data_IF_722371158404
#
_entry.id   IF_722371158404
#
_cell.length_a   1.000
_cell.length_b   1.000
_cell.length_c   1.000
_cell.angle_alpha   90.00
_cell.angle_beta   90.00
_cell.angle_gamma   90.00
#
_symmetry.space_group_name_H-M   'P 1'
#
loop_
_entity.id
_entity.type
_entity.pdbx_description
1 polymer ?
#
# COMPACT_ATOMS: atom_id res chain seq x y z
N UNK A 1 -12.67 22.40 -9.40
CA UNK A 1 -12.63 21.92 -9.85
C UNK A 1 -11.82 21.88 -10.13
N UNK A 2 -12.01 22.42 -9.97
CA UNK A 2 -11.03 21.44 -10.39
C UNK A 2 -11.08 21.31 -11.02
N UNK A 3 -10.45 21.94 -11.16
CA UNK A 3 -9.78 20.88 -11.58
C UNK A 3 -9.30 20.65 -12.04
N UNK A 4 -9.48 21.67 -12.08
CA UNK A 4 -9.24 21.03 -12.49
C UNK A 4 -8.46 20.87 -13.60
N UNK A 5 -8.84 21.67 -13.20
CA UNK A 5 -8.11 20.48 -13.71
C UNK A 5 -7.91 20.40 -14.69
N UNK A 6 -7.56 21.14 -14.40
CA UNK A 6 -6.69 20.22 -14.74
C UNK A 6 -6.72 19.93 -15.60
N UNK A 7 -6.44 20.58 -15.21
CA UNK A 7 -5.83 20.17 -15.79
C UNK A 7 -5.42 18.98 -16.26
N UNK A 8 -5.27 19.89 -16.27
CA UNK A 8 -4.92 19.36 -16.71
C UNK A 8 -4.39 19.08 -17.30
N UNK A 9 -4.04 19.54 -17.29
CA UNK A 9 -3.64 18.93 -17.66
C UNK A 9 -2.61 18.88 -18.55
N UNK A 10 -2.93 19.41 -18.00
CA UNK A 10 -2.00 19.17 -18.42
C UNK A 10 -1.41 19.45 -18.95
N UNK A 11 -1.29 19.04 -18.92
CA UNK A 11 -0.45 19.00 -19.21
C UNK A 11 0.08 18.25 -19.57
N UNK A 12 0.39 18.85 -19.45
CA UNK A 12 1.09 18.52 -19.56
C UNK A 12 1.99 18.58 -19.72
N UNK A 13 2.28 18.61 -19.84
CA UNK A 13 3.01 18.12 -20.36
C UNK A 13 3.42 18.23 -20.13
N UNK A 14 4.17 17.82 -20.22
CA UNK A 14 5.24 17.15 -19.71
C UNK A 14 5.56 17.11 -19.09
N UNK A 15 6.02 16.76 -18.86
CA UNK A 15 6.21 16.84 -18.26
C UNK A 15 6.47 17.58 -17.77
N UNK A 16 6.00 17.37 -18.88
CA UNK A 16 6.50 18.24 -17.96
C UNK A 16 6.19 18.73 -16.63
N UNK A 17 6.48 19.15 -16.36
CA UNK A 17 6.02 19.84 -15.52
C UNK A 17 5.65 18.84 -14.53
N UNK A 18 5.21 17.93 -14.58
CA UNK A 18 4.31 17.22 -13.54
C UNK A 18 5.19 17.13 -12.45
N UNK A 19 5.20 17.19 -10.95
CA UNK A 19 6.09 16.78 -10.24
C UNK A 19 5.59 15.36 -9.72
N UNK A 20 6.31 14.98 -8.75
CA UNK A 20 6.13 14.27 -8.17
C UNK A 20 4.85 14.08 -7.28
N UNK A 21 4.95 15.16 -6.27
CA UNK A 21 3.60 15.16 -5.16
C UNK A 21 2.39 15.23 -6.02
N UNK A 22 2.65 16.08 -7.21
CA UNK A 22 1.06 16.00 -8.03
C UNK A 22 1.06 14.49 -8.70
N UNK A 23 2.03 14.05 -9.68
CA UNK A 23 1.56 12.45 -9.56
C UNK A 23 0.86 11.61 -8.64
N UNK A 24 1.47 11.93 -7.02
CA UNK A 24 1.30 10.96 -6.10
C UNK A 24 -0.36 10.99 -5.60
N UNK A 25 -1.02 12.61 -5.80
CA UNK A 25 -1.87 12.80 -5.37
C UNK A 25 -3.28 12.13 -6.57
N UNK A 26 -2.72 12.35 -7.90
CA UNK A 26 -3.54 11.63 -8.70
C UNK A 26 -3.22 10.21 -8.54
N UNK A 27 -2.43 9.53 -8.22
CA UNK A 27 -2.44 8.10 -8.12
C UNK A 27 -3.20 7.81 -6.77
N UNK A 28 -3.36 8.81 -5.51
CA UNK A 28 -4.56 8.54 -4.72
C UNK A 28 -5.99 9.03 -4.89
N UNK A 29 -5.86 9.48 -5.72
CA UNK A 29 -7.55 9.64 -6.13
C UNK A 29 -7.99 8.69 -6.90
N UNK A 30 -7.22 7.20 -7.68
CA UNK A 30 -7.70 6.41 -8.34
C UNK A 30 -8.20 5.26 -7.79
N UNK A 31 -8.19 5.52 -6.32
CA UNK A 31 -8.96 3.91 -5.74
C UNK A 31 -8.87 4.23 -4.18
N UNK A 32 -9.54 4.10 -3.37
CA UNK A 32 -9.64 4.26 -1.84
C UNK A 32 -8.33 3.73 -1.21
N UNK A 33 -8.08 2.76 -1.64
CA UNK A 33 -6.69 1.92 -1.07
C UNK A 33 -5.77 1.69 -1.84
N UNK A 34 -4.74 2.85 -1.71
CA UNK A 34 -3.68 2.50 -2.56
C UNK A 34 -2.52 2.47 -1.84
N UNK A 35 -1.48 1.56 -2.29
CA UNK A 35 0.41 0.82 -1.86
C UNK A 35 1.30 1.23 -2.79
N UNK A 36 1.92 2.24 -2.23
CA UNK A 36 3.16 2.16 -2.85
C UNK A 36 4.14 0.59 -1.63
N UNK A 37 5.16 0.52 -3.20
CA UNK A 37 5.69 -1.07 -2.63
C UNK A 37 7.06 -0.75 -3.39
N UNK A 38 7.52 -2.18 -3.05
CA UNK A 38 8.31 -2.56 -4.38
C UNK A 38 7.76 -3.42 -4.64
N UNK A 39 8.21 -3.44 -5.73
CA UNK A 39 7.51 -4.58 -7.06
C UNK A 39 5.63 -4.49 -7.25
N UNK A 40 5.47 -5.56 -7.14
CA UNK A 40 4.23 -5.62 -7.66
C UNK A 40 3.39 -7.05 -6.37
N UNK A 41 1.90 -6.28 -6.32
CA UNK A 41 1.32 -7.76 -5.20
C UNK A 41 1.86 -9.01 -5.94
N UNK A 42 1.94 -9.29 -7.37
CA UNK A 42 2.15 -10.57 -7.68
C UNK A 42 3.81 -11.20 -7.66
N UNK A 43 4.73 -10.42 -7.49
CA UNK A 43 5.91 -10.43 -7.52
C UNK A 43 6.44 -9.07 -6.25
N UNK A 44 6.54 -9.54 -5.53
CA UNK A 44 7.06 -8.18 -4.31
C UNK A 44 8.53 -8.57 -4.15
N UNK A 45 9.24 -7.36 -4.33
CA UNK A 45 10.65 -7.30 -4.41
C UNK A 45 11.02 -6.84 -2.74
N UNK A 46 10.42 -6.84 -1.76
CA UNK A 46 10.82 -7.00 -0.58
C UNK A 46 10.22 -7.76 0.67
N UNK A 47 10.45 -8.06 1.84
CA UNK A 47 9.66 -8.65 2.47
C UNK A 47 8.25 -7.86 3.13
N UNK A 48 8.62 -6.99 3.54
CA UNK A 48 7.51 -5.83 3.72
C UNK A 48 6.98 -5.49 3.40
N UNK A 49 7.18 -4.89 1.87
CA UNK A 49 5.75 -5.23 0.51
C UNK A 49 4.81 -6.51 0.16
N UNK A 50 5.60 -7.35 0.67
CA UNK A 50 5.02 -8.72 0.47
C UNK A 50 4.30 -8.63 1.71
N UNK A 51 4.18 -8.23 3.65
CA UNK A 51 3.80 -8.54 4.09
C UNK A 51 2.08 -7.67 3.90
N UNK A 52 2.52 -6.10 3.41
CA UNK A 52 1.54 -5.37 3.38
C UNK A 52 0.59 -5.97 2.29
N UNK A 53 0.73 -6.19 1.31
CA UNK A 53 0.18 -6.48 0.47
C UNK A 53 -0.34 -8.23 0.68
N UNK A 54 0.07 -8.79 1.35
CA UNK A 54 -0.55 -10.33 1.90
C UNK A 54 -1.80 -9.77 2.52
N UNK A 55 -1.31 -8.98 3.64
CA UNK A 55 -3.00 -8.27 4.76
C UNK A 55 -3.86 -7.75 4.14
N UNK A 56 -3.49 -6.73 2.96
CA UNK A 56 -4.48 -6.14 2.11
C UNK A 56 -5.11 -7.45 1.18
N UNK A 57 -4.59 -8.84 0.88
CA UNK A 57 -5.55 -9.71 -0.05
C UNK A 57 -6.06 -10.84 1.01
N UNK A 58 -5.93 -10.40 2.74
CA UNK A 58 -6.51 -11.52 3.41
C UNK A 58 -7.82 -10.41 3.92
N UNK A 59 -7.57 -9.43 4.02
CA UNK A 59 -9.31 -8.78 4.24
C UNK A 59 -9.84 -8.76 2.94
N UNK A 60 -9.36 -8.56 1.32
CA UNK A 60 -9.99 -9.24 0.83
C UNK A 60 -11.09 -7.91 -0.26
N UNK A 61 -10.03 -6.98 -0.35
CA UNK A 61 -10.39 -5.50 -0.92
C UNK A 61 -10.16 -5.44 -2.09
N UNK A 62 -10.39 -4.63 -2.59
CA UNK A 62 -9.72 -3.51 -3.76
C UNK A 62 -9.17 -3.16 -3.76
N UNK A 63 -7.47 -3.25 -4.21
CA UNK A 63 -6.51 -2.10 -4.08
C UNK A 63 -5.87 -1.45 -5.22
N UNK A 64 -4.86 -0.60 -5.50
CA UNK A 64 -4.36 -0.04 -6.56
C UNK A 64 -2.74 -0.49 -5.98
N UNK A 65 -1.60 -0.77 -6.67
CA UNK A 65 -0.38 -0.64 -5.93
C UNK A 65 0.18 0.28 -7.19
N UNK A 66 2.08 0.77 -6.58
CA UNK A 66 2.72 1.13 -7.69
C UNK A 66 4.20 1.10 -7.21
N UNK A 67 4.79 0.19 -7.94
CA UNK A 67 5.70 -0.08 -7.86
C UNK A 67 7.22 0.86 -8.03
N UNK A 68 7.50 1.53 -6.45
CA UNK A 68 8.78 2.39 -6.69
C UNK A 68 9.79 2.09 -7.10
N UNK A 69 10.06 1.06 -7.58
CA UNK A 69 11.61 0.65 -8.27
C UNK A 69 11.23 0.86 -9.44
N UNK A 70 10.15 1.50 -9.97
CA UNK A 70 10.55 1.64 -11.38
C UNK A 70 10.10 3.41 -11.67
N UNK A 71 10.34 4.20 -10.72
CA UNK A 71 10.34 5.73 -10.71
C UNK A 71 11.02 6.03 -9.48
N UNK A 72 12.65 6.74 -9.68
CA UNK A 72 12.74 7.22 -8.34
C UNK A 72 12.48 8.08 -7.99
N UNK A 73 12.01 9.42 -8.69
CA UNK A 73 11.16 10.40 -8.38
C UNK A 73 9.84 10.51 -7.22
N UNK A 74 8.93 9.09 -8.10
CA UNK A 74 8.20 8.97 -6.91
C UNK A 74 8.30 8.04 -6.00
N UNK A 75 9.61 7.37 -6.16
CA UNK A 75 9.94 6.77 -4.95
C UNK A 75 9.89 7.47 -4.01
N UNK A 76 11.44 8.76 -3.81
CA UNK A 76 11.95 9.89 -2.86
C UNK A 76 10.33 10.46 -3.24
N UNK A 77 9.78 10.71 -3.95
CA UNK A 77 8.77 11.69 -3.79
C UNK A 77 6.96 11.64 -2.38
N UNK A 78 7.06 9.89 -2.56
CA UNK A 78 6.06 9.30 -1.65
C UNK A 78 6.43 9.35 0.04
N UNK A 79 8.22 9.21 0.16
CA UNK A 79 8.63 9.80 1.44
C UNK A 79 8.59 10.87 2.01
N UNK A 80 8.61 12.10 0.79
CA UNK A 80 8.51 13.53 1.39
C UNK A 80 6.83 13.85 1.36
N UNK A 81 5.98 13.01 0.74
CA UNK A 81 4.64 13.18 0.77
C UNK A 81 4.45 13.18 2.30
N UNK A 82 4.61 11.53 2.69
CA UNK A 82 3.95 11.38 4.02
C UNK A 82 5.32 11.69 5.54
N UNK A 83 6.08 12.17 4.80
CA UNK A 83 7.37 12.52 5.94
C UNK A 83 7.63 10.87 6.31
N UNK A 84 7.80 10.26 5.94
CA UNK A 84 7.73 8.66 6.09
C UNK A 84 8.65 8.37 5.64
N UNK A 85 9.87 7.62 5.89
CA UNK A 85 11.54 7.31 5.24
C UNK A 85 11.47 6.33 4.61
N UNK A 86 10.35 5.07 4.76
CA UNK A 86 10.24 3.68 4.63
C UNK A 86 9.36 3.38 3.72
N UNK A 87 9.87 2.33 2.33
CA UNK A 87 8.55 1.84 1.37
C UNK A 87 8.41 0.55 1.98
N UNK A 88 7.26 -0.33 2.51
CA UNK A 88 5.85 0.26 1.63
C UNK A 88 5.21 0.99 2.11
N UNK A 89 4.37 2.48 1.74
CA UNK A 89 3.28 2.82 2.05
C UNK A 89 2.22 2.33 2.05
N UNK A 90 1.15 2.52 2.96
CA UNK A 90 -0.42 2.14 2.84
C UNK A 90 -1.48 3.50 3.23
N UNK A 91 -1.93 4.06 2.15
CA UNK A 91 -3.32 5.16 2.04
C UNK A 91 -4.47 4.50 1.90
N UNK A 92 -5.24 5.03 2.50
CA UNK A 92 -6.69 4.84 2.66
C UNK A 92 -7.47 6.35 3.08
N UNK A 93 -8.70 6.49 1.87
CA UNK A 93 -8.71 7.28 1.39
C UNK A 93 -8.43 8.72 1.88
N UNK A 94 -7.18 8.63 0.27
CA UNK A 94 -6.08 9.73 0.62
C UNK A 94 -5.42 9.64 1.63
N UNK A 95 -5.33 9.23 2.58
CA UNK A 95 -4.76 9.75 3.98
C UNK A 95 -3.86 8.35 4.28
N UNK A 96 -2.59 8.57 4.75
CA UNK A 96 -1.58 8.00 5.34
C UNK A 96 -1.57 7.34 6.29
N UNK A 97 -1.63 5.50 6.27
CA UNK A 97 -1.85 4.65 7.21
C UNK A 97 -0.59 4.76 7.68
N UNK A 98 0.20 3.90 7.12
CA UNK A 98 1.76 3.76 7.89
C UNK A 98 2.44 2.65 6.96
N UNK A 99 3.55 2.04 7.67
CA UNK A 99 3.98 1.03 6.78
C UNK A 99 3.43 -0.33 7.62
N UNK A 100 4.76 -1.43 6.86
CA UNK A 100 4.25 -2.69 7.41
C UNK A 100 4.16 -2.99 8.69
N UNK A 101 4.47 -2.46 9.58
CA UNK A 101 4.57 -2.64 10.99
C UNK A 101 3.22 -1.96 11.17
N UNK A 102 2.84 -0.84 11.21
CA UNK A 102 1.71 0.18 11.67
C UNK A 102 0.31 -0.93 11.28
N UNK A 103 0.47 -1.58 9.49
CA UNK A 103 -0.20 -1.93 9.12
C UNK A 103 -0.61 -3.39 9.82
N UNK A 104 0.19 -3.90 10.08
CA UNK A 104 0.26 -5.01 10.98
C UNK A 104 -0.77 -5.26 11.90
N UNK A 105 -0.51 -4.09 12.95
CA UNK A 105 -0.80 -4.20 14.30
C UNK A 105 -2.33 -3.70 14.15
N UNK A 106 -2.42 -2.66 13.11
CA UNK A 106 -3.82 -2.22 12.56
C UNK A 106 -4.60 -3.44 12.26
N UNK A 107 -4.19 -4.32 11.97
CA UNK A 107 -4.93 -5.45 11.28
C UNK A 107 -5.24 -6.24 12.35
N UNK A 108 -4.46 -6.85 13.27
CA UNK A 108 -4.59 -7.41 14.45
C UNK A 108 -5.72 -6.73 15.05
N UNK A 109 -5.65 -5.73 15.69
CA UNK A 109 -6.36 -5.03 16.64
C UNK A 109 -7.86 -4.32 15.63
N UNK A 110 -8.22 -4.53 15.02
CA UNK A 110 -9.03 -4.29 14.17
C UNK A 110 -9.76 -2.55 13.28
N UNK A 111 -8.38 -2.31 14.19
CA UNK A 111 -8.55 -0.78 13.32
C UNK A 111 -8.58 -0.80 11.76
N UNK A 112 -7.78 -1.60 10.68
CA UNK A 112 -7.66 -1.62 10.05
C UNK A 112 -9.51 -1.86 9.07
N UNK A 113 -10.02 -2.40 9.71
CA UNK A 113 -10.90 -3.53 9.30
C UNK A 113 -12.35 -1.91 9.65
N UNK A 114 -12.01 -1.26 10.60
CA UNK A 114 -12.88 0.29 10.34
C UNK A 114 -12.50 1.18 9.10
N UNK A 115 -11.13 1.03 9.21
CA UNK A 115 -10.54 2.33 7.80
C UNK A 115 -10.95 1.74 6.58
N UNK A 116 -11.02 0.57 6.24
CA UNK A 116 -11.67 -0.42 5.30
C UNK A 116 -12.82 -0.01 5.31
N UNK A 117 -13.73 -0.09 6.36
CA UNK A 117 -15.64 -0.22 5.95
C UNK A 117 -15.99 0.99 5.36
N UNK A 118 -15.18 2.26 5.86
CA UNK A 118 -15.15 3.88 5.70
C UNK A 118 -14.80 3.79 3.78
N UNK A 119 -13.82 3.17 3.65
CA UNK A 119 -13.41 3.27 1.91
C UNK A 119 -14.52 2.53 1.29
N UNK A 120 -14.92 1.61 2.10
CA UNK A 120 -15.67 0.65 1.14
C UNK A 120 -17.25 0.50 1.94
N UNK A 121 -18.00 1.33 2.06
CA UNK A 121 -19.09 1.30 2.64
C UNK A 121 -20.24 0.53 2.19
N UNK A 122 -20.37 -0.01 0.51
CA UNK A 122 -21.39 -0.74 0.22
C UNK A 122 -20.74 -2.09 0.16
N UNK A 123 -19.45 -2.11 0.68
CA UNK A 123 -19.01 -3.56 0.54
C UNK A 123 -19.16 -3.98 2.35
N UNK A 124 -18.74 -5.65 2.38
CA UNK A 124 -18.85 -6.83 3.71
C UNK A 124 -17.51 -6.34 3.75
N UNK A 125 -17.02 -5.98 4.91
CA UNK A 125 -15.70 -6.09 5.38
C UNK A 125 -15.83 -7.17 6.46
N UNK A 126 -14.68 -8.54 6.35
CA UNK A 126 -14.78 -9.47 6.84
C UNK A 126 -12.95 -9.81 7.19
N UNK A 127 -12.96 -9.03 8.83
CA UNK A 127 -11.75 -9.79 9.16
C UNK A 127 -11.15 -10.83 8.45
N UNK A 128 -9.71 -11.25 8.50
CA UNK A 128 -8.82 -12.26 8.27
C UNK A 128 -8.89 -13.28 9.55
N UNK A 129 -9.01 -14.65 9.46
CA UNK A 129 -9.03 -15.69 10.66
C UNK A 129 -7.46 -15.22 11.12
N UNK A 130 -7.65 -15.80 12.55
CA UNK A 130 -6.41 -15.19 13.24
C UNK A 130 -4.91 -15.80 13.24
N UNK A 131 -5.28 -17.12 12.82
CA UNK A 131 -3.99 -17.85 12.06
C UNK A 131 -3.13 -17.05 11.08
N UNK A 132 -3.62 -16.41 10.65
CA UNK A 132 -2.87 -15.92 9.47
C UNK A 132 -1.47 -15.67 9.29
N UNK A 133 -1.38 -15.29 10.70
CA UNK A 133 0.14 -15.05 10.72
C UNK A 133 1.16 -15.84 11.18
N UNK A 134 0.76 -17.09 11.33
CA UNK A 134 1.58 -18.22 11.40
C UNK A 134 2.41 -18.46 10.30
N UNK A 135 2.37 -18.61 9.79
CA UNK A 135 3.66 -18.58 8.97
C UNK A 135 4.60 -18.27 8.90
N UNK A 136 4.81 -18.33 9.05
CA UNK A 136 4.81 -17.95 8.97
C UNK A 136 6.29 -18.03 8.70
N UNK A 137 5.97 -18.04 9.38
CA UNK A 137 6.56 -18.63 8.71
C UNK A 137 7.23 -19.53 7.92
N UNK A 138 7.16 -19.26 8.41
CA UNK A 138 7.71 -19.82 8.08
C UNK A 138 8.20 -20.41 7.77
N UNK A 139 8.50 -20.16 7.97
CA UNK A 139 8.92 -20.53 7.64
C UNK A 139 9.41 -20.90 7.68
N UNK A 140 9.68 -20.88 8.12
CA UNK A 140 10.23 -21.23 7.78
C UNK A 140 10.98 -21.52 7.46
N UNK A 141 10.95 -21.94 8.16
CA UNK A 141 11.63 -21.89 8.28
C UNK A 141 11.87 -23.35 7.93
N UNK A 142 11.68 -22.74 8.43
CA UNK A 142 12.10 -23.55 7.96
C UNK A 142 12.98 -23.84 8.00
N UNK A 143 12.21 -23.99 8.58
CA UNK A 143 12.70 -24.41 8.62
C UNK A 143 13.33 -24.88 8.40
N UNK A 144 13.20 -24.84 9.24
CA UNK A 144 13.86 -25.77 8.96
C UNK A 144 13.79 -25.62 8.92
N UNK A 145 13.71 -25.42 8.94
CA UNK A 145 14.66 -26.30 9.22
C UNK A 145 14.55 -26.93 9.32
N UNK A 146 14.57 -26.40 9.10
CA UNK A 146 15.35 -27.18 9.42
C UNK A 146 15.21 -27.59 9.67
N UNK A 147 15.25 -27.48 9.40
CA UNK A 147 15.98 -28.17 10.32
C UNK A 147 15.77 -28.64 9.82
N UNK A 148 15.89 -28.44 10.19
CA UNK A 148 16.35 -28.75 10.70
C UNK A 148 16.57 -29.38 10.67
N UNK A 149 16.53 -29.33 10.28
CA UNK A 149 16.57 -29.55 10.83
C UNK A 149 16.89 -29.85 10.58
#
# INVERSE_FOLDING_TARGET
>A
MKFKVVSPNVESSGNTGTDPQSQIEQMLSGSPVFLFMKGTPESPQCGFSYKVADILKAWKVPYQSFNVLSDENIRQGVKDYANWQTIPQLYINKEFVGGSDVVEEMSKNGELGDLLKEAFPDQEITPPPPQVEVREVPALEADSILQKN
#
